data_IF_186316212657
#
_entry.id   IF_186316212657
#
_cell.length_a   1.000
_cell.length_b   1.000
_cell.length_c   1.000
_cell.angle_alpha   90.00
_cell.angle_beta   90.00
_cell.angle_gamma   90.00
#
_symmetry.space_group_name_H-M   'P 1'
#
loop_
_entity.id
_entity.type
_entity.pdbx_description
1 polymer ?
#
# COMPACT_ATOMS: atom_id res chain seq x y z
N UNK A 1 8.87 -3.99 -17.05
CA UNK A 1 8.38 -4.04 -18.45
C UNK A 1 9.57 -4.95 -19.06
N UNK A 2 10.71 -5.03 -19.22
CA UNK A 2 11.91 -5.51 -19.56
C UNK A 2 11.60 -6.78 -19.57
N UNK A 3 11.04 -7.48 -18.70
CA UNK A 3 10.50 -8.72 -18.70
C UNK A 3 9.23 -9.17 -19.16
N UNK A 4 8.27 -8.49 -19.15
CA UNK A 4 6.73 -8.73 -19.85
C UNK A 4 6.06 -9.51 -18.35
N UNK A 5 6.65 -9.90 -17.65
CA UNK A 5 5.51 -11.01 -16.37
C UNK A 5 4.99 -9.63 -15.71
N UNK A 6 3.64 -10.03 -16.01
CA UNK A 6 1.94 -9.51 -15.35
C UNK A 6 2.83 -8.91 -13.72
N UNK A 7 2.26 -7.59 -13.57
CA UNK A 7 2.31 -7.17 -12.34
C UNK A 7 0.70 -7.58 -11.35
N UNK A 8 0.81 -8.47 -10.51
CA UNK A 8 -0.65 -8.03 -9.27
C UNK A 8 -0.10 -7.39 -8.37
N UNK A 9 -1.10 -5.82 -8.42
CA UNK A 9 -1.00 -4.97 -7.99
C UNK A 9 -2.19 -5.22 -5.85
N UNK A 10 -1.37 -5.09 -4.90
CA UNK A 10 -2.22 -5.71 -3.12
C UNK A 10 -2.20 -4.15 -2.94
N UNK A 11 -3.41 -3.94 -2.48
CA UNK A 11 -3.40 -2.58 -1.70
C UNK A 11 -2.96 -3.10 0.12
N UNK A 12 -2.50 -2.51 1.25
CA UNK A 12 -2.57 -2.88 2.25
C UNK A 12 -3.31 -1.66 2.89
N UNK A 13 -4.06 -1.63 4.03
CA UNK A 13 -4.47 -1.13 4.46
C UNK A 13 -4.59 -1.11 6.32
N UNK A 14 -4.04 -0.32 7.17
CA UNK A 14 -4.20 -0.93 8.96
C UNK A 14 -5.38 -0.10 9.27
N UNK A 15 -6.29 -0.65 9.98
CA UNK A 15 -7.64 0.89 10.67
C UNK A 15 -6.92 1.43 11.58
N UNK A 16 -5.86 0.63 12.26
CA UNK A 16 -5.03 1.61 13.16
C UNK A 16 -4.08 2.68 12.79
N UNK A 17 -4.06 2.36 11.41
CA UNK A 17 -2.36 3.31 11.04
C UNK A 17 -1.84 3.97 11.51
N UNK A 18 -2.32 5.13 12.19
CA UNK A 18 -1.25 5.94 13.14
C UNK A 18 -0.65 5.10 14.34
N UNK A 19 -0.82 4.15 14.59
CA UNK A 19 -0.16 3.31 15.62
C UNK A 19 0.84 2.06 15.01
N UNK A 20 1.27 2.21 13.54
CA UNK A 20 1.88 1.98 13.04
C UNK A 20 2.61 2.27 12.25
N UNK A 21 2.52 3.65 11.97
CA UNK A 21 3.26 4.61 10.89
C UNK A 21 4.69 5.15 12.19
N UNK A 22 5.03 5.08 11.34
CA UNK A 22 6.92 5.98 11.55
C UNK A 22 6.46 7.48 11.87
N UNK A 23 6.51 7.63 13.45
CA UNK A 23 6.58 9.12 13.47
C UNK A 23 7.98 9.60 14.52
N UNK A 24 8.36 10.55 14.28
CA UNK A 24 9.37 11.46 15.39
C UNK A 24 8.88 11.82 16.34
N UNK A 25 9.40 11.37 17.66
CA UNK A 25 10.60 10.83 17.57
C UNK A 25 10.71 9.47 18.06
N UNK A 26 9.52 8.58 17.07
CA UNK A 26 9.67 7.41 18.14
C UNK A 26 10.75 6.49 17.52
N UNK A 27 10.89 5.59 18.51
CA UNK A 27 12.11 4.57 18.11
C UNK A 27 11.80 3.49 17.82
N UNK A 28 12.64 2.26 17.39
CA UNK A 28 12.25 0.61 17.03
C UNK A 28 11.53 0.32 18.18
N UNK A 29 11.87 0.34 19.57
CA UNK A 29 11.11 -0.06 21.03
C UNK A 29 9.86 0.76 21.11
N UNK A 30 9.55 2.00 20.81
CA UNK A 30 8.37 2.71 20.92
C UNK A 30 7.30 2.03 20.09
N UNK A 31 7.59 1.26 18.38
CA UNK A 31 7.28 0.64 17.30
C UNK A 31 6.41 -0.66 18.19
N UNK A 32 7.55 -1.28 18.36
CA UNK A 32 7.38 -2.68 18.88
C UNK A 32 5.69 -2.88 20.26
N UNK A 33 6.02 -2.07 20.80
CA UNK A 33 5.36 -1.68 21.85
C UNK A 33 3.70 -1.21 21.36
N UNK A 34 4.17 0.19 20.45
CA UNK A 34 2.61 0.46 20.03
C UNK A 34 1.90 -0.78 19.28
N UNK A 35 2.74 -2.01 18.54
CA UNK A 35 2.31 -2.38 17.75
C UNK A 35 1.61 -3.80 18.49
N UNK A 36 2.02 -4.16 19.39
CA UNK A 36 2.25 -5.29 20.60
C UNK A 36 0.66 -4.79 21.24
N UNK A 37 0.77 -3.65 21.96
CA UNK A 37 -0.46 -3.01 22.76
C UNK A 37 -1.82 -2.61 21.36
N UNK A 38 -1.64 -2.85 20.29
CA UNK A 38 -2.55 -2.09 19.28
C UNK A 38 -4.10 -2.32 19.74
N UNK A 39 -4.70 -2.10 19.57
CA UNK A 39 -6.03 -2.45 19.89
C UNK A 39 -7.06 -3.35 18.79
N UNK A 40 -6.12 -2.84 17.67
CA UNK A 40 -6.55 -3.78 16.19
C UNK A 40 -5.30 -3.78 15.53
N UNK A 41 -4.57 -4.98 15.59
CA UNK A 41 -3.66 -4.87 14.74
C UNK A 41 -3.33 -5.74 13.49
N UNK A 42 -4.66 -5.87 13.07
CA UNK A 42 -4.93 -6.42 11.84
C UNK A 42 -4.41 -5.50 10.47
N UNK A 43 -3.87 -5.92 9.71
CA UNK A 43 -3.47 -5.69 8.42
C UNK A 43 -4.69 -6.13 7.23
N UNK A 44 -5.47 -4.97 6.66
CA UNK A 44 -6.23 -5.55 6.01
C UNK A 44 -5.39 -5.69 4.67
N UNK A 45 -6.32 -6.39 3.10
CA UNK A 45 -5.59 -6.30 1.71
C UNK A 45 -6.92 -6.59 0.80
N UNK A 46 -6.33 -6.21 -0.73
CA UNK A 46 -6.74 -6.45 -1.37
C UNK A 46 -5.90 -6.87 -2.62
N UNK A 47 -6.43 -8.04 -3.45
CA UNK A 47 -5.75 -8.31 -4.65
C UNK A 47 -6.46 -7.55 -5.71
N UNK A 48 -6.06 -7.15 -6.82
CA UNK A 48 -6.50 -6.65 -7.75
C UNK A 48 -5.87 -7.66 -9.12
N UNK A 49 -6.49 -7.45 -10.12
CA UNK A 49 -6.18 -7.86 -11.55
C UNK A 49 -5.17 -7.55 -12.20
N UNK A 50 -4.39 -8.50 -12.55
CA UNK A 50 -2.87 -8.51 -13.11
C UNK A 50 -2.57 -7.24 -14.26
N UNK A 51 -1.57 -6.46 -13.70
CA UNK A 51 -1.46 -5.29 -14.84
C UNK A 51 -0.64 -5.70 -15.91
N UNK A 52 -0.99 -6.21 -16.90
CA UNK A 52 -0.21 -6.25 -18.34
C UNK A 52 0.96 -4.99 -18.36
N UNK A 53 2.57 -5.31 -18.06
CA UNK A 53 3.75 -4.15 -18.69
C UNK A 53 3.26 -3.62 -20.08
N UNK A 54 3.28 -5.03 -20.89
CA UNK A 54 3.09 -4.29 -22.44
C UNK A 54 2.30 -3.79 -22.57
N UNK A 55 1.34 -3.23 -21.50
CA UNK A 55 0.05 -2.12 -22.60
C UNK A 55 1.16 -1.03 -22.44
N UNK A 56 1.93 -0.73 -21.61
CA UNK A 56 2.85 0.85 -21.19
C UNK A 56 4.16 1.12 -22.36
N UNK A 57 4.09 2.40 -22.76
CA UNK A 57 5.53 2.44 -23.67
C UNK A 57 6.62 2.79 -22.76
N UNK A 58 6.41 3.51 -21.05
CA UNK A 58 7.77 4.03 -21.02
C UNK A 58 6.95 3.37 -18.95
N UNK A 59 8.20 3.61 -18.08
CA UNK A 59 8.23 2.70 -16.52
C UNK A 59 7.41 4.22 -15.97
N UNK A 60 7.78 5.52 -16.27
CA UNK A 60 6.92 6.28 -15.87
C UNK A 60 5.21 6.15 -16.41
N UNK A 61 4.81 6.33 -17.38
CA UNK A 61 3.33 5.65 -17.63
C UNK A 61 2.47 4.33 -16.77
N UNK A 62 3.98 3.55 -16.60
CA UNK A 62 3.48 2.52 -16.16
C UNK A 62 3.06 3.11 -13.97
N UNK A 63 4.14 3.81 -13.38
CA UNK A 63 4.01 4.39 -11.87
C UNK A 63 2.97 5.45 -12.32
N UNK A 64 2.20 6.35 -12.90
CA UNK A 64 1.55 7.19 -12.99
C UNK A 64 -0.20 6.57 -12.67
N UNK A 65 -0.26 5.48 -13.84
CA UNK A 65 -1.17 4.75 -14.27
C UNK A 65 -1.56 3.83 -12.43
N UNK A 66 -0.68 3.28 -11.99
CA UNK A 66 -0.68 2.57 -10.80
C UNK A 66 -0.81 3.02 -9.51
N UNK A 67 -0.51 4.57 -9.52
CA UNK A 67 -0.85 5.26 -8.79
C UNK A 67 -2.43 5.93 -8.76
N UNK A 68 -2.47 6.43 -9.94
CA UNK A 68 -4.05 7.27 -10.12
C UNK A 68 -4.85 5.16 -9.35
N UNK A 69 -4.66 4.26 -9.88
CA UNK A 69 -5.20 3.04 -9.45
C UNK A 69 -5.11 3.47 -7.51
N UNK A 70 -3.90 3.37 -7.02
CA UNK A 70 -3.47 3.49 -5.40
C UNK A 70 -4.60 4.43 -5.03
N UNK A 71 -4.65 6.20 -5.43
CA UNK A 71 -4.94 7.02 -5.25
C UNK A 71 -6.71 7.03 -5.01
N UNK A 72 -7.34 5.93 -6.14
CA UNK A 72 -8.88 5.23 -5.76
C UNK A 72 -8.88 4.22 -4.88
N UNK A 73 -8.36 3.48 -4.46
CA UNK A 73 -8.27 3.04 -3.50
C UNK A 73 -8.45 3.29 -2.29
N UNK A 74 -7.34 4.28 -2.13
CA UNK A 74 -6.99 5.29 -1.13
C UNK A 74 -8.39 5.84 -0.50
N UNK A 75 -9.03 6.64 -1.52
CA UNK A 75 -10.24 7.10 -1.90
C UNK A 75 -11.41 6.54 -1.19
N UNK A 76 -11.58 5.06 -1.91
CA UNK A 76 -12.98 4.13 -1.31
C UNK A 76 -12.50 3.01 -0.18
N UNK A 77 -11.26 3.22 0.44
CA UNK A 77 -11.00 2.34 1.48
C UNK A 77 -10.74 3.19 3.09
N UNK A 78 -10.08 4.19 2.55
CA UNK A 78 -9.78 5.21 3.66
C UNK A 78 -10.28 6.76 3.88
N UNK A 79 -10.71 7.22 3.00
CA UNK A 79 -11.71 8.67 2.62
C UNK A 79 -12.80 8.38 4.03
N UNK A 80 -12.49 9.56 4.65
CA UNK A 80 -13.05 9.61 5.98
C UNK A 80 -14.79 10.76 5.75
#
# INVERSE_FOLDING_TARGET
MRTGVPIVPVFLHYEAQELFEWRSPQTLLHKIGHMMSAQNPRANYYVYDAIDPKAFSDVELFKQFVYAKYSRWNDHYLAE
#
